data_IF_452650863001
#
_entry.id   IF_452650863001
#
_cell.length_a   1.000
_cell.length_b   1.000
_cell.length_c   1.000
_cell.angle_alpha   90.00
_cell.angle_beta   90.00
_cell.angle_gamma   90.00
#
_symmetry.space_group_name_H-M   'P 1'
#
loop_
_entity.id
_entity.type
_entity.pdbx_description
1 polymer ?
#
# COMPACT_ATOMS: atom_id res chain seq x y z
N UNK A 1 -11.97 6.81 16.70
CA UNK A 1 -10.87 6.46 16.41
C UNK A 1 -11.15 4.81 15.88
N UNK A 2 -10.36 4.65 14.64
CA UNK A 2 -10.44 3.45 13.72
C UNK A 2 -8.94 3.18 13.67
N UNK A 3 -8.40 1.86 14.61
CA UNK A 3 -7.10 1.76 14.07
C UNK A 3 -7.58 -0.25 13.91
N UNK A 4 -6.41 -0.56 13.03
CA UNK A 4 -6.25 -1.91 12.83
C UNK A 4 -5.71 -2.50 13.55
N UNK A 5 -6.27 -3.89 13.50
CA UNK A 5 -5.58 -5.44 14.21
C UNK A 5 -4.99 -6.35 12.84
N UNK A 6 -3.76 -6.38 13.44
CA UNK A 6 -3.11 -7.65 12.99
C UNK A 6 -3.14 -8.85 13.36
N UNK A 7 -3.28 -9.71 12.73
CA UNK A 7 -3.36 -10.95 13.32
C UNK A 7 -2.83 -11.75 12.01
N UNK A 8 -1.46 -12.90 12.94
CA UNK A 8 -1.37 -13.91 11.65
C UNK A 8 -1.38 -15.30 12.43
N UNK A 9 -2.56 -16.22 11.68
CA UNK A 9 -2.64 -17.47 11.52
C UNK A 9 -1.52 -18.25 11.65
N UNK A 10 -0.78 -18.26 13.24
CA UNK A 10 -0.02 -18.60 13.61
C UNK A 10 0.84 -20.63 13.69
N UNK A 11 0.28 -20.65 12.72
CA UNK A 11 1.05 -22.01 12.53
C UNK A 11 2.23 -22.43 12.01
N UNK A 12 2.63 -21.38 11.21
CA UNK A 12 3.99 -21.83 10.20
C UNK A 12 5.09 -20.46 11.08
N UNK A 13 4.87 -19.34 11.63
CA UNK A 13 5.25 -18.09 11.81
C UNK A 13 5.01 -18.01 13.29
N UNK A 14 5.45 -18.49 14.30
CA UNK A 14 5.32 -18.40 16.17
C UNK A 14 5.45 -16.93 16.40
N UNK A 15 6.96 -16.93 15.76
CA UNK A 15 7.92 -15.59 16.08
C UNK A 15 6.89 -14.37 15.54
N UNK A 16 6.97 -14.08 14.82
CA UNK A 16 6.24 -12.97 13.81
C UNK A 16 4.63 -13.30 14.51
N UNK A 17 3.92 -14.09 14.91
CA UNK A 17 2.55 -13.64 15.63
C UNK A 17 3.09 -13.36 16.77
N UNK A 18 3.80 -13.17 17.97
CA UNK A 18 4.78 -12.86 18.95
C UNK A 18 4.59 -11.39 18.80
N UNK A 19 5.29 -11.19 17.47
CA UNK A 19 6.14 -9.89 17.26
C UNK A 19 4.67 -8.48 16.58
N UNK A 20 3.54 -9.36 15.96
CA UNK A 20 2.58 -8.89 15.61
C UNK A 20 1.18 -8.37 16.35
N UNK A 21 1.51 -8.97 17.51
CA UNK A 21 0.66 -9.49 19.61
C UNK A 21 0.84 -7.97 19.89
N UNK A 22 2.54 -7.91 19.83
CA UNK A 22 2.99 -6.78 20.62
C UNK A 22 2.74 -5.36 19.94
N UNK A 23 2.72 -5.27 18.39
CA UNK A 23 2.73 -4.36 18.20
C UNK A 23 0.89 -4.07 18.12
N UNK A 24 0.08 -5.06 17.58
CA UNK A 24 -1.29 -4.65 17.93
C UNK A 24 -1.09 -3.98 19.18
N UNK A 25 -1.13 -3.87 20.62
CA UNK A 25 -0.83 -4.08 21.78
C UNK A 25 -0.19 -2.16 21.42
N UNK A 26 0.87 -1.82 20.95
CA UNK A 26 0.86 -0.88 20.78
C UNK A 26 0.06 0.27 20.05
N UNK A 27 -0.14 -0.09 19.17
CA UNK A 27 -1.10 1.02 18.50
C UNK A 27 -2.33 0.66 18.63
N UNK A 28 -2.68 0.43 19.54
CA UNK A 28 -4.39 0.09 20.47
C UNK A 28 -4.19 1.16 21.77
N UNK A 29 -2.70 1.04 22.29
CA UNK A 29 -2.64 2.50 23.31
C UNK A 29 -2.52 3.90 22.61
N UNK A 30 -1.54 3.77 21.32
CA UNK A 30 -1.93 4.76 20.17
C UNK A 30 -3.17 5.18 20.14
N UNK A 31 -4.07 4.24 19.72
CA UNK A 31 -5.02 4.92 19.07
C UNK A 31 -5.97 5.25 20.63
N UNK A 32 -5.57 5.11 21.98
CA UNK A 32 -6.61 5.34 22.96
C UNK A 32 -6.10 7.12 23.41
N UNK A 33 -4.48 6.92 22.92
CA UNK A 33 -3.76 8.38 23.33
C UNK A 33 -4.75 9.52 21.91
N UNK A 34 -4.45 9.31 20.87
CA UNK A 34 -5.52 10.38 19.87
C UNK A 34 -7.07 10.00 20.18
N UNK A 35 -7.15 9.32 20.87
CA UNK A 35 -9.25 9.45 20.96
C UNK A 35 -8.79 10.36 22.18
N UNK A 36 -8.29 10.37 23.28
CA UNK A 36 -8.11 11.39 24.46
C UNK A 36 -7.80 12.69 24.14
N UNK A 37 -7.02 13.07 23.54
CA UNK A 37 -6.13 14.06 22.56
C UNK A 37 -7.55 14.91 21.83
N UNK A 38 -8.34 14.19 21.55
CA UNK A 38 -9.56 14.56 20.32
C UNK A 38 -10.70 14.98 21.24
N UNK A 39 -10.87 14.32 22.01
CA UNK A 39 -11.66 14.18 23.17
C UNK A 39 -11.32 15.98 24.16
N UNK A 40 -10.22 15.96 24.33
CA UNK A 40 -9.45 17.56 24.76
C UNK A 40 -9.82 18.53 24.07
N UNK A 41 -10.41 18.71 23.27
CA UNK A 41 -10.17 19.63 21.62
C UNK A 41 -11.53 20.44 22.01
N UNK A 42 -11.80 21.84 21.94
CA UNK A 42 -13.19 22.85 22.72
C UNK A 42 -14.45 22.11 21.20
N UNK A 43 -14.69 22.16 22.11
CA UNK A 43 -16.56 21.84 21.39
C UNK A 43 -17.05 22.97 20.80
N UNK A 44 -17.24 22.72 19.47
CA UNK A 44 -17.40 23.92 18.97
C UNK A 44 -17.85 23.73 16.94
N UNK A 45 -18.08 23.79 16.21
CA UNK A 45 -18.55 23.67 15.13
C UNK A 45 -17.88 22.52 14.06
N UNK A 46 -16.29 22.88 14.61
CA UNK A 46 -15.68 22.14 13.60
C UNK A 46 -15.36 20.34 14.12
N UNK A 47 -15.27 19.79 13.20
CA UNK A 47 -15.17 18.15 13.20
C UNK A 47 -13.70 18.22 13.48
N UNK A 48 -13.65 17.43 14.48
CA UNK A 48 -12.25 16.78 15.30
C UNK A 48 -12.24 15.43 14.35
N UNK A 49 -11.26 14.67 14.08
CA UNK A 49 -11.14 13.43 13.76
C UNK A 49 -9.93 12.91 13.29
N UNK A 50 -9.56 11.58 13.71
CA UNK A 50 -8.64 10.42 13.58
C UNK A 50 -8.58 9.24 13.03
N UNK A 51 -7.78 9.05 12.03
CA UNK A 51 -7.90 8.01 11.00
C UNK A 51 -6.27 7.60 11.14
N UNK A 52 -6.51 5.86 11.75
CA UNK A 52 -5.09 5.18 11.03
C UNK A 52 -5.40 4.18 10.32
N UNK A 53 -4.84 4.76 9.49
CA UNK A 53 -4.71 3.37 7.48
C UNK A 53 -3.84 2.47 8.26
N UNK A 54 -3.63 1.31 7.09
CA UNK A 54 -2.31 0.15 7.05
C UNK A 54 -2.51 -0.28 5.50
N UNK A 55 -1.66 -0.29 5.45
CA UNK A 55 -1.28 -1.10 3.98
C UNK A 55 -0.17 -2.00 4.35
N UNK A 56 -0.68 -3.44 3.65
CA UNK A 56 0.64 -4.44 3.48
C UNK A 56 1.19 -3.93 2.69
N UNK A 57 2.48 -3.60 2.59
CA UNK A 57 3.45 -3.50 1.36
C UNK A 57 4.04 -4.50 0.83
N UNK A 58 4.57 -5.51 1.54
CA UNK A 58 4.86 -6.45 1.28
C UNK A 58 4.97 -8.02 2.14
N UNK A 59 4.35 -8.96 1.73
CA UNK A 59 4.01 -10.29 2.44
C UNK A 59 4.63 -11.48 1.99
N UNK A 60 5.90 -11.81 2.10
CA UNK A 60 6.36 -13.21 1.86
C UNK A 60 7.40 -13.74 2.62
N UNK A 61 8.01 -15.15 2.45
CA UNK A 61 9.15 -16.14 3.43
C UNK A 61 10.23 -15.04 3.93
N UNK A 62 10.47 -13.75 3.11
CA UNK A 62 11.73 -12.66 3.51
C UNK A 62 11.43 -11.94 4.27
N UNK A 63 9.97 -11.02 4.05
CA UNK A 63 9.71 -9.97 4.79
C UNK A 63 7.97 -9.73 5.30
N UNK A 64 7.78 -9.56 6.17
CA UNK A 64 6.35 -8.33 6.34
C UNK A 64 6.59 -7.43 6.27
N UNK A 65 5.82 -6.20 5.60
CA UNK A 65 6.19 -5.05 5.19
C UNK A 65 4.62 -4.27 5.60
N UNK A 66 4.80 -3.86 6.89
CA UNK A 66 3.12 -2.88 7.11
C UNK A 66 3.64 -1.32 6.75
N UNK A 67 3.03 -0.58 6.23
CA UNK A 67 2.66 1.16 6.70
C UNK A 67 1.40 0.87 7.43
N UNK A 68 1.77 2.55 7.87
CA UNK A 68 0.55 2.71 8.77
C UNK A 68 0.63 4.38 8.42
N UNK A 69 -0.36 4.73 8.09
CA UNK A 69 -0.55 6.41 7.85
C UNK A 69 -1.45 7.02 9.18
N UNK A 70 -1.21 7.91 9.86
CA UNK A 70 -1.84 8.48 10.60
C UNK A 70 -2.26 9.35 10.05
N UNK A 71 -3.54 9.98 10.37
CA UNK A 71 -4.09 11.51 10.02
C UNK A 71 -5.28 11.76 10.80
N UNK A 72 -4.38 13.16 11.44
CA UNK A 72 -5.69 13.90 12.57
C UNK A 72 -5.68 15.09 11.94
N UNK A 73 -7.07 15.53 12.12
CA UNK A 73 -7.77 16.42 11.63
C UNK A 73 -8.13 17.46 13.34
N UNK A 74 -7.45 18.34 13.54
CA UNK A 74 -7.92 18.82 15.26
C UNK A 74 -8.41 20.25 15.02
N UNK A 75 -8.57 20.59 13.61
CA UNK A 75 -9.33 21.89 13.41
C UNK A 75 -8.16 23.31 12.54
N UNK A 76 -7.09 22.43 12.70
CA UNK A 76 -6.01 23.03 12.00
C UNK A 76 -6.14 23.83 10.63
N UNK A 77 -5.22 24.22 9.91
CA UNK A 77 -5.17 24.45 8.58
C UNK A 77 -4.04 23.77 7.84
N UNK A 78 -3.57 22.88 8.91
CA UNK A 78 -2.56 22.09 8.73
C UNK A 78 -2.67 21.01 9.49
N UNK A 79 -3.90 19.49 9.20
CA UNK A 79 -3.73 18.75 10.07
C UNK A 79 -2.22 17.71 9.97
N UNK A 80 -2.41 17.17 11.41
CA UNK A 80 -0.78 16.45 10.78
C UNK A 80 -1.12 15.07 10.12
N UNK A 81 -0.25 14.87 10.06
CA UNK A 81 -0.23 13.82 8.95
C UNK A 81 1.58 12.48 9.10
N UNK A 82 1.25 11.75 9.80
CA UNK A 82 2.46 10.79 10.52
C UNK A 82 2.55 9.39 9.50
N UNK A 83 3.39 8.70 9.24
CA UNK A 83 3.67 7.43 8.88
C UNK A 83 4.63 6.53 9.79
N UNK A 84 4.36 5.55 9.78
CA UNK A 84 5.03 4.31 10.87
C UNK A 84 5.22 3.01 9.65
N UNK A 85 6.21 2.40 9.63
CA UNK A 85 6.76 1.18 8.71
C UNK A 85 7.61 0.24 9.71
N UNK A 86 6.65 -0.78 9.56
CA UNK A 86 7.15 -1.58 10.28
C UNK A 86 7.63 -3.10 9.39
N UNK A 87 8.89 -3.63 9.46
CA UNK A 87 9.41 -4.08 8.47
C UNK A 87 9.96 -5.38 9.55
N UNK A 88 9.33 -6.71 9.12
CA UNK A 88 9.48 -8.11 9.90
C UNK A 88 10.06 -8.55 9.37
N UNK A 89 11.35 -9.65 9.89
CA UNK A 89 11.67 -10.87 9.38
C UNK A 89 10.85 -11.84 9.63
N UNK A 90 10.22 -13.02 8.95
CA UNK A 90 9.01 -13.82 9.32
C UNK A 90 9.17 -14.71 10.32
N UNK A 91 10.69 -15.34 10.30
CA UNK A 91 11.20 -16.52 10.56
C UNK A 91 11.57 -16.08 12.14
N UNK A 92 12.07 -15.15 12.34
CA UNK A 92 12.49 -14.72 13.51
C UNK A 92 11.47 -13.69 14.65
N UNK A 93 10.73 -12.90 13.72
CA UNK A 93 10.00 -12.26 13.80
C UNK A 93 10.73 -10.92 14.78
N UNK A 94 12.05 -10.75 14.33
CA UNK A 94 12.65 -9.42 14.54
C UNK A 94 11.99 -8.30 13.47
N UNK A 95 12.15 -6.95 13.61
CA UNK A 95 12.32 -5.75 13.40
C UNK A 95 13.61 -5.94 12.41
N UNK A 96 13.16 -5.46 11.10
CA UNK A 96 14.47 -5.02 10.03
C UNK A 96 14.98 -3.74 10.30
N UNK A 97 16.20 -3.74 9.80
CA UNK A 97 17.25 -2.36 10.06
C UNK A 97 17.08 -2.12 8.37
N UNK A 98 17.63 -1.07 8.48
CA UNK A 98 18.14 -0.16 6.74
C UNK A 98 19.50 -1.36 6.36
N UNK A 99 20.29 -1.52 7.10
CA UNK A 99 21.56 -2.69 7.69
C UNK A 99 21.34 -3.86 6.97
N UNK A 100 20.42 -4.11 7.38
CA UNK A 100 19.79 -5.80 7.08
C UNK A 100 19.22 -5.94 5.54
N UNK A 101 18.67 -4.73 5.03
CA UNK A 101 18.22 -4.55 3.98
C UNK A 101 19.45 -3.92 2.73
N UNK A 102 20.53 -3.54 3.06
CA UNK A 102 21.42 -2.42 2.20
C UNK A 102 22.33 -2.91 2.45
N UNK A 103 23.33 -3.71 1.62
CA UNK A 103 24.89 -3.97 1.54
C UNK A 103 25.50 -3.21 2.07
N UNK A 104 24.97 -1.52 1.49
CA UNK A 104 26.10 -0.12 1.93
C UNK A 104 25.42 0.41 2.31
N UNK A 105 24.45 1.26 3.49
CA UNK A 105 23.42 1.82 3.78
C UNK A 105 24.34 3.59 3.33
N UNK A 106 25.40 3.72 3.38
CA UNK A 106 26.18 4.64 3.51
C UNK A 106 25.53 5.60 1.80
N UNK A 107 25.09 4.48 1.22
CA UNK A 107 24.65 5.30 -0.16
C UNK A 107 23.26 5.78 -0.04
N UNK A 108 22.40 5.88 0.78
CA UNK A 108 21.34 5.35 1.00
C UNK A 108 21.04 7.28 0.70
N UNK A 109 22.23 8.76 1.20
CA UNK A 109 21.57 9.42 1.35
C UNK A 109 21.97 10.56 -0.22
N UNK A 110 22.33 9.95 -0.95
CA UNK A 110 22.74 10.56 -2.00
C UNK A 110 21.71 9.66 -2.95
N UNK A 111 21.62 8.70 -2.73
CA UNK A 111 20.16 7.96 -3.40
C UNK A 111 19.08 8.98 -3.89
N UNK A 112 18.43 8.82 -2.74
CA UNK A 112 17.14 9.50 -2.03
C UNK A 112 17.42 10.68 -2.24
N UNK A 113 18.46 12.05 -1.99
CA UNK A 113 18.37 12.89 -2.40
C UNK A 113 17.94 13.04 -4.20
N UNK A 114 18.50 12.42 -4.75
CA UNK A 114 18.64 11.93 -6.47
C UNK A 114 17.11 11.61 -6.70
N UNK A 115 16.68 10.64 -6.52
CA UNK A 115 15.30 10.25 -6.56
C UNK A 115 14.39 11.48 -6.04
N UNK A 116 14.78 11.79 -5.16
CA UNK A 116 13.69 13.00 -4.94
C UNK A 116 13.28 14.24 -5.95
N UNK A 117 14.86 14.70 -6.42
CA UNK A 117 14.61 15.93 -7.51
C UNK A 117 14.42 15.56 -8.64
N UNK A 118 14.43 13.93 -9.12
CA UNK A 118 13.97 13.71 -10.50
C UNK A 118 12.74 13.81 -10.39
N UNK A 119 12.18 12.97 -9.08
CA UNK A 119 10.26 12.74 -8.95
C UNK A 119 10.02 13.52 -8.99
N UNK A 120 10.13 15.07 -8.25
CA UNK A 120 9.78 15.97 -7.68
C UNK A 120 10.70 17.55 -8.39
N UNK A 121 10.77 17.63 -9.89
CA UNK A 121 11.46 18.82 -10.17
C UNK A 121 11.18 20.11 -10.01
N UNK A 122 10.19 20.47 -9.37
CA UNK A 122 9.57 22.03 -9.43
C UNK A 122 9.77 22.35 -7.50
N UNK A 123 9.64 20.86 -6.78
CA UNK A 123 9.45 21.32 -5.55
C UNK A 123 11.25 22.05 -5.22
N UNK A 124 10.44 22.65 -3.93
CA UNK A 124 11.68 23.92 -3.36
C UNK A 124 12.40 22.95 -2.04
N UNK A 125 13.74 22.10 -2.29
CA UNK A 125 13.58 21.07 -0.75
C UNK A 125 14.08 22.24 0.51
N UNK A 126 13.56 21.65 1.65
CA UNK A 126 14.69 22.48 2.35
C UNK A 126 14.83 21.37 3.44
N UNK A 127 16.40 21.26 4.22
CA UNK A 127 16.51 20.58 5.26
C UNK A 127 16.75 18.94 4.58
N UNK A 128 16.42 19.19 3.71
CA UNK A 128 16.78 17.58 2.56
C UNK A 128 18.18 16.75 2.92
N UNK A 129 19.18 17.03 3.14
CA UNK A 129 20.42 16.31 3.28
C UNK A 129 20.43 15.92 4.46
N UNK A 130 20.38 16.96 5.76
CA UNK A 130 19.61 16.43 6.89
C UNK A 130 18.98 15.35 7.15
N UNK A 131 18.17 15.58 6.38
CA UNK A 131 17.01 14.48 6.48
C UNK A 131 17.62 12.98 6.33
N UNK A 132 17.67 13.17 5.39
CA UNK A 132 17.90 11.72 3.99
C UNK A 132 19.08 11.02 4.36
N UNK A 133 19.96 12.07 5.12
CA UNK A 133 21.37 11.52 6.32
C UNK A 133 21.41 10.74 7.52
N UNK A 134 19.88 11.00 7.83
CA UNK A 134 19.43 10.89 9.70
C UNK A 134 19.42 9.11 9.07
N UNK A 135 19.63 8.73 10.20
CA UNK A 135 19.43 7.09 10.68
C UNK A 135 20.70 6.44 9.61
N UNK A 136 21.63 6.91 9.08
CA UNK A 136 22.53 6.18 7.97
C UNK A 136 23.91 6.89 7.84
N UNK A 137 24.15 7.90 8.68
CA UNK A 137 25.84 8.71 8.91
C UNK A 137 26.10 7.71 10.20
N UNK A 138 27.15 7.31 9.98
CA UNK A 138 27.87 6.31 11.51
C UNK A 138 28.82 7.58 12.12
N UNK A 139 28.18 8.04 13.10
CA UNK A 139 28.98 8.76 13.83
C UNK A 139 30.08 8.00 14.63
N UNK A 140 31.08 7.93 14.43
CA UNK A 140 32.27 7.11 15.13
C UNK A 140 31.93 7.37 16.62
N UNK A 141 31.83 6.67 17.50
CA UNK A 141 31.88 6.49 19.14
C UNK A 141 30.81 7.17 20.26
N UNK A 142 30.01 5.74 20.14
CA UNK A 142 28.88 5.48 21.55
C UNK A 142 27.95 6.14 21.65
N UNK A 143 27.00 6.88 20.68
CA UNK A 143 26.15 7.06 20.48
C UNK A 143 25.01 6.16 20.33
N UNK A 144 23.69 5.92 20.49
CA UNK A 144 22.55 5.20 20.38
C UNK A 144 22.66 5.61 18.51
N UNK A 145 22.28 4.69 17.89
CA UNK A 145 22.13 4.83 16.25
C UNK A 145 20.76 5.79 15.91
N UNK A 146 20.79 6.94 15.73
CA UNK A 146 19.90 7.80 15.43
C UNK A 146 18.70 7.41 14.33
N UNK A 147 17.48 6.72 14.63
CA UNK A 147 16.39 6.47 14.18
C UNK A 147 16.28 7.26 12.73
N UNK A 148 16.25 7.18 11.71
CA UNK A 148 16.03 8.00 10.75
C UNK A 148 14.99 8.77 10.77
N UNK A 149 14.37 10.15 10.36
CA UNK A 149 13.57 10.99 10.43
C UNK A 149 12.64 10.83 9.07
N UNK A 150 12.69 9.77 8.84
CA UNK A 150 11.81 9.31 7.63
C UNK A 150 11.47 7.92 7.91
N UNK A 151 10.45 7.79 7.46
CA UNK A 151 9.85 6.20 7.14
C UNK A 151 10.02 5.36 5.84
N UNK A 152 10.37 4.24 6.24
CA UNK A 152 10.39 2.74 5.10
C UNK A 152 9.72 2.02 5.02
N UNK A 153 9.17 1.36 3.90
CA UNK A 153 8.99 0.23 3.89
C UNK A 153 9.38 -1.22 2.56
N UNK A 154 9.83 -2.30 2.77
CA UNK A 154 9.73 -3.19 1.64
C UNK A 154 8.36 -3.09 0.69
N UNK A 155 8.58 -3.45 -0.72
CA UNK A 155 7.87 -3.44 -1.71
C UNK A 155 8.30 -4.70 -2.18
N UNK A 156 7.73 -5.39 -3.63
CA UNK A 156 8.14 -6.17 -4.09
C UNK A 156 8.80 -5.46 -5.63
N UNK A 157 8.94 -4.15 -5.62
CA UNK A 157 9.79 -3.55 -6.31
C UNK A 157 11.05 -2.93 -6.15
N UNK A 158 10.99 -2.36 -4.94
CA UNK A 158 12.04 -1.74 -4.22
C UNK A 158 12.10 -1.64 -2.86
N UNK A 159 12.77 -1.22 -2.00
CA UNK A 159 12.33 -0.20 -0.85
C UNK A 159 11.62 1.35 -1.17
N UNK A 160 10.48 1.37 -0.38
CA UNK A 160 9.73 2.79 -0.73
C UNK A 160 10.05 3.82 0.87
N UNK A 161 10.33 4.85 0.59
CA UNK A 161 10.71 5.90 1.39
C UNK A 161 9.51 6.69 2.14
N UNK A 162 9.57 7.33 2.78
CA UNK A 162 7.73 8.35 2.89
C UNK A 162 8.94 9.65 3.62
N UNK A 163 8.29 10.55 3.53
CA UNK A 163 8.58 11.98 4.31
C UNK A 163 7.51 12.37 4.76
N UNK A 164 6.94 13.16 5.78
CA UNK A 164 5.91 13.51 6.39
C UNK A 164 6.10 15.14 5.50
N UNK A 165 4.67 15.56 5.53
CA UNK A 165 4.03 17.25 5.03
C UNK A 165 5.23 18.08 5.98
N UNK A 166 6.09 19.32 5.58
CA UNK A 166 6.72 20.05 6.26
C UNK A 166 8.14 18.98 5.84
N UNK A 167 8.34 17.91 6.29
CA UNK A 167 9.87 17.66 6.67
C UNK A 167 11.07 17.87 5.86
N UNK A 168 11.13 17.57 4.35
CA UNK A 168 11.60 18.24 3.12
C UNK A 168 11.33 19.39 2.57
N UNK A 169 9.89 19.54 2.94
CA UNK A 169 9.93 21.20 1.62
C UNK A 169 8.86 21.84 2.51
N UNK A 170 8.18 23.11 2.42
CA UNK A 170 6.99 23.44 2.96
C UNK A 170 5.79 22.56 2.95
N UNK A 171 5.15 22.73 4.20
CA UNK A 171 3.84 21.73 4.74
C UNK A 171 2.74 21.58 3.27
N UNK A 172 2.41 22.77 2.89
CA UNK A 172 1.54 22.73 1.91
C UNK A 172 2.19 22.17 0.58
N UNK A 173 3.35 21.60 0.42
CA UNK A 173 4.09 21.01 -0.66
C UNK A 173 3.42 19.47 -0.49
N UNK A 174 2.90 18.73 0.64
CA UNK A 174 2.16 17.65 0.90
C UNK A 174 3.16 16.48 1.46
N UNK A 175 3.12 15.35 1.37
CA UNK A 175 3.97 14.37 1.80
C UNK A 175 4.77 13.81 0.41
N UNK A 176 5.99 13.30 0.86
CA UNK A 176 6.67 13.11 -0.41
C UNK A 176 6.73 11.44 -0.17
N UNK A 177 7.17 10.62 -1.53
CA UNK A 177 7.56 9.72 -1.63
C UNK A 177 8.54 8.73 -2.53
N UNK A 178 9.39 8.02 -2.54
CA UNK A 178 10.10 8.09 -3.53
C UNK A 178 10.23 6.24 -3.06
N UNK A 179 10.88 5.12 -4.32
CA UNK A 179 11.18 4.08 -4.28
C UNK A 179 12.65 4.01 -4.53
N UNK A 180 13.46 3.40 -3.98
CA UNK A 180 14.85 2.86 -4.53
C UNK A 180 14.36 1.38 -5.26
N UNK A 181 14.47 0.99 -6.30
CA UNK A 181 13.96 -0.06 -6.91
C UNK A 181 15.10 -0.70 -6.98
N UNK A 182 14.88 -2.19 -6.60
CA UNK A 182 15.64 -3.47 -7.30
C UNK A 182 16.46 -3.71 -8.15
N UNK A 183 15.74 -3.02 -9.58
CA UNK A 183 16.03 -3.11 -10.76
C UNK A 183 17.16 -1.81 -11.15
N UNK A 184 17.09 -0.63 -10.56
CA UNK A 184 17.84 0.23 -10.75
C UNK A 184 19.11 0.07 -10.19
N UNK A 185 18.78 -0.40 -8.74
CA UNK A 185 20.35 -0.91 -7.84
C UNK A 185 20.45 -2.21 -7.60
N UNK A 186 20.61 -3.24 -8.25
CA UNK A 186 20.87 -4.50 -8.14
C UNK A 186 21.79 -4.86 -6.96
N UNK A 187 23.15 -4.24 -6.78
CA UNK A 187 23.86 -4.47 -6.23
C UNK A 187 23.44 -3.56 -4.39
N UNK A 188 22.81 -2.66 -4.48
CA UNK A 188 22.50 -2.12 -3.59
C UNK A 188 21.89 -2.88 -2.45
N UNK A 189 21.16 -3.38 -2.35
CA UNK A 189 19.82 -4.55 -1.72
C UNK A 189 19.97 -5.61 -1.73
N UNK A 190 19.99 -6.32 -0.64
CA UNK A 190 20.37 -7.26 -0.16
C UNK A 190 19.77 -8.76 -1.51
N UNK A 191 19.98 -9.57 -1.88
CA UNK A 191 19.44 -10.59 -2.77
C UNK A 191 18.76 -10.92 -2.37
N UNK A 192 18.38 -11.42 -1.04
CA UNK A 192 16.90 -12.01 -0.81
C UNK A 192 16.09 -11.45 -1.10
N UNK A 193 15.82 -9.85 -0.66
CA UNK A 193 15.03 -9.14 -0.71
C UNK A 193 14.13 -9.16 -2.12
N UNK A 194 15.17 -9.20 -3.03
CA UNK A 194 14.84 -8.79 -4.72
C UNK A 194 14.22 -10.13 -5.49
N UNK A 195 13.87 -10.86 -4.31
CA UNK A 195 12.98 -12.12 -4.99
C UNK A 195 11.48 -11.74 -5.01
N UNK A 196 10.68 -12.30 -5.92
CA UNK A 196 9.71 -11.73 -6.28
C UNK A 196 9.00 -12.81 -6.40
N UNK A 197 8.08 -12.94 -5.89
CA UNK A 197 7.31 -14.56 -5.18
C UNK A 197 6.45 -14.94 -6.36
N UNK A 198 6.04 -16.29 -6.45
CA UNK A 198 5.13 -16.15 -7.99
C UNK A 198 4.16 -15.90 -7.82
N UNK A 199 2.99 -15.76 -6.41
CA UNK A 199 2.09 -14.92 -6.88
C UNK A 199 2.21 -13.92 -5.28
N UNK A 200 1.32 -12.64 -5.43
CA UNK A 200 1.45 -11.57 -4.66
C UNK A 200 0.72 -10.54 -4.76
N UNK A 201 -0.15 -9.70 -4.37
CA UNK A 201 -1.09 -8.46 -4.44
C UNK A 201 -0.66 -7.61 -3.41
N UNK A 202 -0.23 -6.73 -4.57
CA UNK A 202 -0.24 -5.22 -4.02
C UNK A 202 -1.40 -3.75 -4.40
N UNK A 203 -1.20 -2.97 -2.66
CA UNK A 203 -1.84 -2.04 -3.38
C UNK A 203 -1.85 -0.69 -4.01
N UNK A 204 -2.14 -0.09 -4.89
CA UNK A 204 -1.65 0.72 -5.95
C UNK A 204 -2.32 2.06 -5.46
N UNK A 205 -1.69 3.35 -5.02
CA UNK A 205 -1.95 4.14 -5.11
C UNK A 205 -1.95 4.92 -5.91
N UNK A 206 -2.78 6.15 -6.81
CA UNK A 206 -2.94 6.95 -7.58
C UNK A 206 -2.52 7.84 -7.77
N UNK A 207 -1.64 8.18 -8.49
CA UNK A 207 -1.31 7.76 -9.98
C UNK A 207 -0.46 6.83 -9.30
N UNK A 208 -0.17 5.32 -9.97
CA UNK A 208 0.91 4.39 -9.84
C UNK A 208 1.39 4.16 -10.51
N UNK A 209 2.87 3.95 -11.17
CA UNK A 209 3.47 3.60 -11.70
C UNK A 209 4.55 2.39 -11.49
N UNK A 210 4.21 1.66 -11.90
CA UNK A 210 5.39 0.44 -11.96
C UNK A 210 6.12 -0.06 -13.23
N UNK A 211 7.28 -0.45 -12.50
CA UNK A 211 8.43 -1.75 -13.78
C UNK A 211 8.30 -3.13 -13.59
N UNK A 212 7.87 -3.72 -14.34
CA UNK A 212 7.08 -5.43 -14.46
C UNK A 212 7.72 -5.80 -15.88
N UNK A 213 8.15 -7.11 -15.99
CA UNK A 213 7.78 -7.74 -16.93
C UNK A 213 6.96 -8.42 -17.34
N UNK A 214 5.58 -7.84 -18.16
CA UNK A 214 4.41 -7.89 -17.94
C UNK A 214 4.20 -9.14 -18.36
N UNK A 215 5.13 -9.90 -19.64
CA UNK A 215 4.77 -10.91 -20.28
C UNK A 215 5.84 -11.92 -20.52
N UNK A 216 7.03 -12.13 -19.05
CA UNK A 216 7.81 -12.50 -18.97
C UNK A 216 8.73 -12.73 -20.25
N UNK A 217 9.35 -11.91 -20.63
CA UNK A 217 10.17 -11.88 -22.20
C UNK A 217 11.72 -11.14 -21.68
N UNK A 218 11.88 -11.19 -20.23
CA UNK A 218 12.89 -10.69 -19.40
C UNK A 218 13.73 -8.86 -19.76
N UNK A 219 12.60 -8.33 -20.08
CA UNK A 219 12.36 -6.82 -20.87
C UNK A 219 11.55 -5.99 -19.63
N UNK A 220 11.46 -5.02 -19.11
CA UNK A 220 10.77 -4.24 -18.30
C UNK A 220 9.87 -3.42 -19.25
N UNK A 221 8.32 -3.77 -18.71
CA UNK A 221 7.47 -3.13 -18.93
C UNK A 221 6.95 -1.43 -18.24
N UNK A 222 6.75 -0.73 -18.86
CA UNK A 222 6.33 0.58 -17.98
C UNK A 222 4.54 0.19 -17.53
N UNK A 223 4.12 0.32 -16.54
CA UNK A 223 2.57 0.42 -16.28
C UNK A 223 2.03 1.53 -15.10
N UNK A 224 1.63 2.68 -16.61
CA UNK A 224 0.66 3.42 -15.18
C UNK A 224 -0.34 3.49 -15.08
N UNK A 225 -1.16 3.66 -13.41
CA UNK A 225 -2.52 3.43 -13.45
C UNK A 225 -2.72 4.94 -13.01
N UNK A 226 -4.07 5.08 -13.77
CA UNK A 226 -4.81 6.60 -12.76
C UNK A 226 -6.41 6.41 -12.93
N UNK A 227 -6.95 7.49 -12.16
CA UNK A 227 -8.33 7.04 -11.89
C UNK A 227 -8.98 8.58 -11.94
N UNK A 228 -8.70 9.03 -13.32
CA UNK A 228 -9.43 10.48 -13.33
C UNK A 228 -10.65 10.51 -12.93
N UNK A 229 -11.14 11.44 -12.12
CA UNK A 229 -12.64 11.71 -12.15
C UNK A 229 -13.21 12.66 -13.40
N UNK A 230 -14.36 11.98 -14.26
CA UNK A 230 -15.39 12.52 -14.75
C UNK A 230 -16.62 12.96 -14.29
N UNK A 231 -17.16 14.12 -14.69
CA UNK A 231 -18.21 14.61 -14.31
C UNK A 231 -19.24 14.07 -15.49
N UNK A 232 -20.21 12.90 -15.29
CA UNK A 232 -21.16 12.52 -16.19
C UNK A 232 -22.41 13.44 -16.18
N UNK A 233 -23.40 12.83 -16.84
CA UNK A 233 -24.64 13.64 -17.16
C UNK A 233 -25.57 14.14 -15.79
N UNK A 234 -25.09 13.64 -15.03
CA UNK A 234 -25.85 13.62 -13.81
C UNK A 234 -25.22 14.77 -12.84
N UNK A 235 -24.14 15.18 -13.06
CA UNK A 235 -23.70 15.86 -12.06
C UNK A 235 -22.21 15.36 -11.20
N UNK A 236 -22.45 14.18 -11.20
CA UNK A 236 -21.34 13.06 -10.47
C UNK A 236 -20.34 12.92 -11.25
N UNK A 237 -19.65 12.91 -10.38
CA UNK A 237 -18.23 12.57 -11.14
C UNK A 237 -18.19 10.82 -10.86
N UNK A 238 -17.74 10.12 -12.11
CA UNK A 238 -17.90 9.15 -12.17
C UNK A 238 -16.47 8.66 -12.60
N UNK A 239 -15.80 7.88 -11.72
CA UNK A 239 -14.64 7.53 -11.80
C UNK A 239 -13.96 6.21 -12.86
N UNK A 240 -12.71 6.51 -13.81
CA UNK A 240 -12.87 5.55 -15.02
C UNK A 240 -11.14 5.49 -14.88
N UNK A 241 -10.71 4.00 -14.68
CA UNK A 241 -9.56 3.37 -14.15
C UNK A 241 -8.74 3.83 -16.33
N UNK A 242 -7.74 4.64 -15.97
CA UNK A 242 -6.79 4.42 -17.09
C UNK A 242 -5.41 4.01 -16.95
N UNK A 243 -5.41 2.84 -17.65
CA UNK A 243 -4.08 1.88 -17.68
C UNK A 243 -3.46 2.42 -18.83
N UNK A 244 -2.00 2.83 -18.87
CA UNK A 244 -1.17 2.67 -19.33
C UNK A 244 -0.05 1.54 -19.59
N UNK A 245 0.21 1.24 -20.57
CA UNK A 245 1.44 0.21 -20.94
C UNK A 245 2.24 0.48 -21.67
N UNK A 246 3.83 0.43 -21.66
CA UNK A 246 4.45 1.26 -22.65
C UNK A 246 4.50 2.55 -23.67
N UNK A 247 3.55 3.58 -23.03
CA UNK A 247 2.95 4.67 -23.59
C UNK A 247 1.41 4.62 -24.11
N UNK A 248 0.88 3.01 -24.32
CA UNK A 248 -0.26 3.27 -24.83
C UNK A 248 -1.57 3.12 -23.66
N UNK A 249 -2.40 3.74 -23.88
CA UNK A 249 -3.34 4.02 -23.06
C UNK A 249 -4.85 3.21 -23.15
N UNK A 250 -5.02 2.34 -22.15
CA UNK A 250 -6.50 1.53 -22.33
C UNK A 250 -7.38 2.36 -21.09
N UNK A 251 -8.59 2.70 -21.31
CA UNK A 251 -9.66 2.99 -20.46
C UNK A 251 -10.48 1.68 -20.06
N UNK A 252 -11.00 1.72 -19.11
CA UNK A 252 -11.87 0.94 -18.59
C UNK A 252 -12.97 1.48 -17.87
N UNK A 253 -14.31 1.64 -18.15
CA UNK A 253 -15.07 2.41 -17.18
C UNK A 253 -15.88 1.71 -16.27
N UNK A 254 -15.43 2.16 -14.76
CA UNK A 254 -16.06 1.64 -13.32
C UNK A 254 -17.58 1.31 -13.90
N UNK A 255 -18.45 1.05 -12.95
CA UNK A 255 -19.59 0.81 -13.07
C UNK A 255 -20.29 2.09 -13.05
N UNK A 256 -21.90 2.19 -12.95
CA UNK A 256 -22.02 2.96 -12.81
C UNK A 256 -22.41 3.85 -10.89
N UNK A 257 -22.18 4.74 -10.52
CA UNK A 257 -22.48 5.22 -9.27
C UNK A 257 -21.66 4.70 -8.44
N UNK A 258 -20.71 4.60 -8.67
CA UNK A 258 -18.58 4.19 -8.03
C UNK A 258 -18.54 5.05 -7.80
N UNK A 259 -18.43 5.18 -6.22
CA UNK A 259 -17.84 6.12 -5.26
C UNK A 259 -16.61 6.64 -4.33
N UNK A 260 -15.92 4.98 -4.85
CA UNK A 260 -14.24 4.29 -4.15
C UNK A 260 -14.18 3.77 -5.47
N UNK A 261 -12.67 3.81 -5.70
CA UNK A 261 -11.89 2.62 -6.42
C UNK A 261 -10.61 2.62 -5.94
N UNK A 262 -10.49 1.17 -5.09
CA UNK A 262 -9.30 0.57 -4.53
C UNK A 262 -8.62 -0.18 -5.69
N UNK A 263 -7.60 0.21 -6.00
CA UNK A 263 -6.83 -1.18 -7.05
C UNK A 263 -5.52 -1.80 -6.53
N UNK A 264 -5.62 -3.09 -7.14
CA UNK A 264 -4.55 -3.69 -6.36
C UNK A 264 -3.96 -4.46 -7.90
N UNK A 265 -2.61 -4.63 -7.72
CA UNK A 265 -1.95 -5.50 -8.45
C UNK A 265 -1.62 -6.60 -8.16
N UNK A 266 -1.88 -7.97 -9.02
CA UNK A 266 -2.15 -9.02 -8.44
C UNK A 266 -0.86 -9.36 -9.58
N UNK A 267 -0.43 -10.30 -8.66
CA UNK A 267 0.80 -11.76 -9.85
C UNK A 267 0.11 -12.85 -9.59
N UNK A 268 -0.08 -13.91 -10.47
CA UNK A 268 -0.61 -15.49 -9.98
C UNK A 268 0.42 -15.85 -11.28
N UNK A 269 0.83 -17.12 -10.85
CA UNK A 269 1.33 -17.97 -11.86
C UNK A 269 2.02 -17.15 -13.35
N UNK A 270 2.52 -16.54 -12.79
CA UNK A 270 3.56 -15.50 -13.49
C UNK A 270 3.05 -14.71 -14.54
N UNK A 271 1.77 -14.32 -14.26
CA UNK A 271 1.01 -13.38 -15.10
C UNK A 271 0.30 -12.22 -13.96
N UNK A 272 -0.10 -10.99 -14.70
CA UNK A 272 -0.18 -10.42 -13.96
C UNK A 272 -1.71 -9.38 -14.16
N UNK A 273 -2.41 -9.32 -13.27
CA UNK A 273 -3.88 -8.48 -13.22
C UNK A 273 -3.71 -7.36 -12.15
N UNK A 274 -4.68 -6.44 -12.83
CA UNK A 274 -5.42 -5.68 -12.16
C UNK A 274 -6.57 -5.64 -11.85
N UNK A 275 -7.04 -5.85 -10.39
CA UNK A 275 -8.45 -5.86 -9.18
C UNK A 275 -8.57 -4.43 -8.87
N UNK A 276 -9.44 -3.97 -9.52
CA UNK A 276 -10.27 -2.87 -9.29
C UNK A 276 -11.60 -2.88 -8.39
N UNK A 277 -11.31 -3.03 -7.40
CA UNK A 277 -12.41 -2.93 -6.03
C UNK A 277 -13.12 -1.44 -6.43
N UNK A 278 -14.66 -1.64 -7.03
CA UNK A 278 -15.21 -0.60 -7.23
C UNK A 278 -16.75 -0.16 -6.22
N UNK A 279 -16.36 0.37 -5.22
CA UNK A 279 -17.51 0.46 -3.72
C UNK A 279 -18.29 1.59 -4.77
N UNK A 280 -19.71 0.97 -4.52
CA UNK A 280 -20.88 1.65 -5.17
C UNK A 280 -21.89 2.58 -3.68
N UNK A 281 -22.59 3.24 -4.52
CA UNK A 281 -23.03 4.60 -3.65
C UNK A 281 -24.32 4.06 -2.83
N UNK A 282 -24.81 2.54 -3.83
CA UNK A 282 -25.36 1.36 -2.96
C UNK A 282 -25.12 0.97 -1.78
N UNK A 283 -23.44 1.04 -1.23
CA UNK A 283 -23.14 0.34 -0.35
C UNK A 283 -23.10 -1.35 -0.92
N UNK A 284 -22.90 -1.64 -2.18
CA UNK A 284 -22.43 -2.40 -2.88
C UNK A 284 -21.26 -2.50 -3.52
N UNK A 285 -20.67 -3.39 -3.76
CA UNK A 285 -19.40 -3.58 -4.46
C UNK A 285 -19.20 -4.16 -5.84
N UNK A 286 -17.88 -3.52 -6.37
CA UNK A 286 -18.03 -4.67 -7.88
C UNK A 286 -16.25 -4.74 -7.93
N UNK A 287 -16.34 -6.08 -8.39
CA UNK A 287 -14.78 -6.34 -8.33
C UNK A 287 -14.72 -6.58 -9.43
N UNK A 288 -13.65 -5.77 -10.65
CA UNK A 288 -13.21 -5.34 -11.91
C UNK A 288 -11.87 -5.99 -11.78
N UNK A 289 -11.87 -7.13 -12.80
CA UNK A 289 -10.29 -8.07 -13.40
C UNK A 289 -9.85 -7.43 -14.30
N UNK A 290 -8.83 -7.02 -14.55
CA UNK A 290 -8.13 -6.85 -15.77
C UNK A 290 -6.34 -7.47 -15.87
N UNK A 291 -6.85 -8.08 -17.21
CA UNK A 291 -5.69 -8.92 -17.34
C UNK A 291 -4.46 -7.90 -17.97
N UNK A 292 -3.48 -7.96 -17.64
CA UNK A 292 -2.06 -7.06 -18.05
C UNK A 292 -1.86 -7.86 -19.16
N UNK A 293 -0.81 -7.55 -20.22
CA UNK A 293 0.07 -7.99 -20.71
C UNK A 293 1.16 -6.76 -21.42
N UNK A 294 2.33 -6.91 -21.98
CA UNK A 294 3.22 -5.62 -22.55
C UNK A 294 2.55 -4.91 -23.58
N UNK A 295 1.09 -4.82 -23.84
CA UNK A 295 0.33 -3.91 -24.97
C UNK A 295 -0.59 -3.35 -24.60
N UNK A 296 -1.48 -4.06 -23.38
CA UNK A 296 -2.48 -3.81 -23.74
C UNK A 296 -3.04 -4.14 -21.92
N UNK A 297 -4.32 -3.72 -21.79
CA UNK A 297 -5.23 -3.98 -20.06
C UNK A 297 -6.66 -4.64 -20.94
N UNK A 298 -6.99 -5.17 -20.55
CA UNK A 298 -7.93 -5.90 -20.81
C UNK A 298 -9.03 -6.30 -20.03
N UNK A 299 -10.04 -6.30 -19.41
CA UNK A 299 -11.01 -6.19 -19.23
C UNK A 299 -11.73 -7.58 -18.94
N UNK A 300 -11.03 -8.55 -18.06
CA UNK A 300 -11.77 -9.97 -18.30
C UNK A 300 -13.00 -10.24 -17.30
N UNK A 301 -13.29 -10.03 -16.37
CA UNK A 301 -14.40 -10.26 -15.69
C UNK A 301 -14.40 -8.94 -14.91
N UNK A 302 -16.26 -8.98 -14.90
CA UNK A 302 -16.96 -8.12 -13.48
C UNK A 302 -17.92 -8.25 -12.46
N UNK A 303 -16.78 -8.63 -11.51
CA UNK A 303 -17.57 -9.43 -10.37
C UNK A 303 -18.65 -8.35 -9.95
N UNK A 304 -20.08 -8.79 -9.98
CA UNK A 304 -21.02 -7.96 -9.63
C UNK A 304 -22.04 -8.47 -8.17
N UNK A 305 -21.59 -7.51 -6.88
CA UNK A 305 -22.34 -7.91 -5.52
C UNK A 305 -21.33 -8.86 -4.74
N UNK A 306 -20.05 -8.91 -5.41
CA UNK A 306 -19.36 -9.80 -4.41
C UNK A 306 -19.41 -8.73 -3.06
N UNK A 307 -19.63 -8.94 -2.16
CA UNK A 307 -19.83 -8.48 -1.22
C UNK A 307 -18.40 -9.11 -0.37
N UNK A 308 -17.45 -8.04 -0.93
CA UNK A 308 -16.19 -8.64 0.02
C UNK A 308 -16.05 -8.21 1.20
N UNK A 309 -15.26 -9.65 2.12
CA UNK A 309 -15.56 -9.65 3.60
C UNK A 309 -14.84 -8.08 3.93
N UNK A 310 -14.14 -7.59 2.98
CA UNK A 310 -13.07 -6.21 3.52
C UNK A 310 -14.60 -5.36 4.03
N UNK A 311 -14.61 -5.75 5.86
CA UNK A 311 -15.37 -4.42 6.69
C UNK A 311 -14.71 -3.18 6.04
N UNK A 312 -15.01 -3.07 4.69
CA UNK A 312 -14.51 -1.71 4.22
C UNK A 312 -15.33 -0.51 4.48
N UNK A 313 -16.09 -0.60 5.64
CA UNK A 313 -16.53 0.64 6.01
C UNK A 313 -15.91 1.85 6.55
N UNK A 314 -14.95 1.79 6.69
CA UNK A 314 -13.97 2.39 6.81
C UNK A 314 -12.40 2.78 6.11
N UNK A 315 -12.84 2.44 4.64
CA UNK A 315 -11.26 2.58 3.71
C UNK A 315 -10.27 1.24 4.65
N UNK A 316 -10.66 0.36 5.34
CA UNK A 316 -9.38 -0.98 5.21
C UNK A 316 -8.95 -1.29 4.06
N UNK A 317 -7.94 -1.71 3.60
CA UNK A 317 -7.52 -2.53 2.56
C UNK A 317 -7.74 -3.51 2.57
N UNK A 318 -7.64 -4.53 1.53
CA UNK A 318 -8.57 -5.95 1.50
C UNK A 318 -6.78 -6.87 2.19
N UNK A 319 -6.70 -6.54 3.03
CA UNK A 319 -5.48 -7.77 3.85
C UNK A 319 -5.53 -8.87 3.27
N UNK A 320 -6.25 -9.90 3.33
CA UNK A 320 -6.44 -11.07 2.53
C UNK A 320 -5.67 -11.40 1.77
N UNK A 321 -6.15 -10.54 0.55
CA UNK A 321 -5.54 -10.48 -0.64
C UNK A 321 -4.11 -10.14 -0.78
N UNK A 322 -3.98 -9.05 0.16
CA UNK A 322 -2.32 -8.70 0.46
C UNK A 322 -1.21 -9.53 0.67
N UNK A 323 -2.04 -10.61 2.04
CA UNK A 323 -1.03 -11.05 2.60
C UNK A 323 -0.87 -12.67 2.11
N UNK A 324 -2.16 -13.24 1.40
CA UNK A 324 -1.55 -14.53 0.04
C UNK A 324 -3.09 -14.47 -0.43
N UNK A 325 -2.61 -14.13 -1.89
CA UNK A 325 -3.73 -14.40 -3.32
C UNK A 325 -3.80 -15.56 -2.97
N UNK A 326 -3.39 -16.38 -2.72
CA UNK A 326 -3.90 -18.00 -2.76
C UNK A 326 -4.73 -18.62 -2.12
N UNK A 327 -5.44 -17.65 -1.31
CA UNK A 327 -5.99 -18.32 0.03
C UNK A 327 -6.68 -16.57 0.77
N UNK A 328 -7.92 -16.51 0.02
CA UNK A 328 -8.49 -15.20 0.51
C UNK A 328 -10.35 -15.32 0.65
N UNK A 329 -10.78 -14.58 1.23
CA UNK A 329 -12.04 -14.54 1.66
C UNK A 329 -13.30 -13.50 0.56
N UNK A 330 -14.15 -14.14 0.21
CA UNK A 330 -15.19 -13.07 -0.84
C UNK A 330 -16.53 -13.45 0.42
N UNK A 331 -16.79 -12.31 0.91
CA UNK A 331 -18.52 -12.33 1.31
C UNK A 331 -19.28 -12.34 0.20
N UNK A 332 -20.01 -13.12 -0.54
CA UNK A 332 -21.23 -12.92 -1.71
C UNK A 332 -22.47 -12.70 -0.75
N UNK A 333 -23.27 -11.92 -1.61
CA UNK A 333 -24.56 -12.37 -0.60
C UNK A 333 -25.40 -13.48 -1.59
N UNK A 334 -26.33 -13.83 -0.62
CA UNK A 334 -27.36 -14.77 -0.94
C UNK A 334 -28.36 -13.63 -2.00
N UNK A 335 -28.83 -14.96 -2.58
CA UNK A 335 -30.12 -14.57 -3.59
C UNK A 335 -30.82 -13.41 -3.08
N UNK A 336 -31.27 -13.04 -1.77
CA UNK A 336 -31.93 -12.48 -1.11
C UNK A 336 -31.41 -10.93 -1.40
N UNK A 337 -30.09 -11.06 -1.10
CA UNK A 337 -28.99 -9.68 -0.66
C UNK A 337 -29.01 -9.54 1.21
N UNK A 338 -29.74 -9.98 1.47
CA UNK A 338 -29.58 -9.93 3.15
C UNK A 338 -28.37 -10.53 4.07
N UNK A 339 -27.73 -11.64 3.85
CA UNK A 339 -26.95 -12.25 4.08
C UNK A 339 -25.93 -12.06 3.23
N UNK A 340 -23.94 -12.21 4.14
CA UNK A 340 -23.10 -12.01 3.58
C UNK A 340 -22.79 -13.18 4.21
N UNK A 341 -22.26 -13.94 3.57
CA UNK A 341 -21.70 -15.56 3.64
C UNK A 341 -20.18 -15.63 2.91
N UNK A 342 -19.07 -15.52 4.16
CA UNK A 342 -17.74 -15.59 3.52
C UNK A 342 -17.18 -16.87 3.07
N UNK A 343 -16.85 -16.97 1.91
CA UNK A 343 -16.52 -17.82 1.01
C UNK A 343 -15.14 -17.82 0.89
N UNK A 344 -14.29 -19.16 0.84
CA UNK A 344 -12.75 -18.77 0.44
C UNK A 344 -12.46 -19.05 -0.90
N UNK A 345 -12.15 -18.19 -1.56
CA UNK A 345 -10.89 -18.26 -2.59
C UNK A 345 -9.70 -17.94 -2.92
N UNK A 346 -9.30 -18.90 -4.09
CA UNK A 346 -8.23 -18.09 -4.54
C UNK A 346 -7.99 -17.80 -6.13
N UNK A 347 -6.69 -17.45 -6.65
CA UNK A 347 -6.66 -16.62 -7.43
C UNK A 347 -6.51 -17.75 -8.82
N UNK A 348 -7.70 -18.20 -9.73
CA UNK A 348 -7.61 -18.96 -10.52
C UNK A 348 -6.23 -18.53 -11.96
N UNK A 349 -6.31 -20.15 -12.41
CA UNK A 349 -4.90 -19.85 -13.97
C UNK A 349 -5.47 -18.65 -14.42
N UNK A 350 -6.67 -18.38 -15.03
CA UNK A 350 -7.05 -17.22 -15.55
C UNK A 350 -7.32 -16.12 -14.73
N UNK A 351 -6.58 -15.52 -13.94
CA UNK A 351 -6.29 -14.23 -12.38
C UNK A 351 -8.38 -14.54 -12.26
N UNK A 352 -9.16 -14.98 -12.64
CA UNK A 352 -10.38 -14.90 -11.79
C UNK A 352 -10.56 -15.53 -10.04
N UNK A 353 -11.03 -14.55 -9.33
CA UNK A 353 -11.41 -15.27 -8.37
C UNK A 353 -11.92 -16.37 -8.43
N UNK A 354 -11.41 -18.35 -8.03
CA UNK A 354 -12.30 -18.79 -7.90
C UNK A 354 -12.35 -19.40 -6.39
N UNK A 355 -13.14 -20.28 -6.28
CA UNK A 355 -13.86 -20.86 -5.25
C UNK A 355 -12.86 -22.04 -4.51
N UNK A 356 -12.47 -21.68 -3.51
CA UNK A 356 -11.76 -22.73 -2.73
C UNK A 356 -12.45 -24.26 -2.75
N UNK A 357 -11.60 -24.88 -2.63
CA UNK A 357 -11.96 -26.45 -2.37
C UNK A 357 -11.66 -26.55 -1.12
N UNK A 358 -12.70 -26.64 -0.03
CA UNK A 358 -12.61 -27.17 1.35
C UNK A 358 -11.77 -28.47 1.44
#
# INVERSE_FOLDING_TARGET
VDYPRIRVDGGDWPALADALDRLSAELYDEAMDLAEDLDELPLGDTLYSGQIAQTVTRADENCLSLLFEEQRNDGTDEPDWEYEAYNFDPATGAELTLEDVFDDAGMLPDMLETRLRERYPQTEFKDLWPVVSSGTVWEEQGQTEPDPEFEWALSYEGVEFYFEPGLIADYAAGPFHVTVRYVDEPIAVAAKFQRIPAAYAELLEHPAERTLDLDSDGQLDTLLTEIPAQFGESGWAVPTLEVTINGEKTRIDCPENTIRVQLYLVRANGTYFLYALCGLSSGADTLLVIALDAKTATLAAALENTGLAVQAQDGANWIELLTDPTAFTLQTRDATGVEHVPQPYHIGEDGLPALGTN
#
